data_IF_560202348615
#
_entry.id   IF_560202348615
#
_cell.length_a   1.000
_cell.length_b   1.000
_cell.length_c   1.000
_cell.angle_alpha   90.00
_cell.angle_beta   90.00
_cell.angle_gamma   90.00
#
_symmetry.space_group_name_H-M   'P 1'
#
loop_
_entity.id
_entity.type
_entity.pdbx_description
1 polymer ?
#
# COMPACT_ATOMS: atom_id res chain seq x y z
N UNK A 1 -35.01 -0.82 -19.15
CA UNK A 1 -33.74 -0.38 -19.64
C UNK A 1 -32.53 0.83 -19.69
N UNK A 2 -33.08 1.85 -19.23
CA UNK A 2 -32.22 3.12 -18.85
C UNK A 2 -30.94 2.56 -17.35
N UNK A 3 -31.37 1.25 -17.10
CA UNK A 3 -30.60 0.99 -15.07
C UNK A 3 -29.11 0.27 -15.97
N UNK A 4 -29.46 -0.56 -17.43
CA UNK A 4 -28.29 -1.22 -18.33
C UNK A 4 -27.52 -0.50 -18.94
N UNK A 5 -28.12 0.77 -19.23
CA UNK A 5 -27.25 1.24 -20.44
C UNK A 5 -26.34 2.31 -19.49
N UNK A 6 -26.83 2.77 -17.88
CA UNK A 6 -25.83 3.35 -16.86
C UNK A 6 -24.95 2.33 -16.22
N UNK A 7 -25.38 1.39 -16.30
CA UNK A 7 -23.75 0.08 -16.03
C UNK A 7 -23.14 -0.31 -17.14
N UNK A 8 -23.47 0.16 -17.96
CA UNK A 8 -22.68 -0.58 -19.13
C UNK A 8 -21.75 0.98 -19.72
N UNK A 9 -21.66 2.02 -18.98
CA UNK A 9 -21.16 3.13 -19.31
C UNK A 9 -20.05 3.53 -18.13
N UNK A 10 -20.12 2.33 -16.87
CA UNK A 10 -19.15 3.10 -16.16
C UNK A 10 -17.96 1.93 -16.24
N UNK A 11 -16.97 2.62 -16.83
CA UNK A 11 -15.70 1.96 -17.33
C UNK A 11 -15.35 1.54 -18.57
N UNK A 12 -14.28 1.83 -19.09
CA UNK A 12 -13.29 1.49 -20.32
C UNK A 12 -13.12 -0.24 -20.44
N UNK A 13 -13.14 -0.30 -21.39
CA UNK A 13 -12.24 -1.99 -21.52
C UNK A 13 -10.96 -1.35 -22.45
N UNK A 14 -9.71 -1.72 -21.72
CA UNK A 14 -8.99 -1.91 -22.08
C UNK A 14 -8.24 -3.32 -22.13
N UNK A 15 -7.11 -3.40 -23.01
CA UNK A 15 -6.65 -4.14 -23.38
C UNK A 15 -6.07 -5.10 -21.96
N UNK A 16 -5.59 -6.20 -21.90
CA UNK A 16 -5.29 -7.08 -20.32
C UNK A 16 -3.98 -7.55 -21.24
N UNK A 17 -3.18 -6.02 -20.65
CA UNK A 17 -1.39 -6.76 -21.14
C UNK A 17 -0.35 -6.96 -19.53
N UNK A 18 -0.90 -7.97 -19.05
CA UNK A 18 -0.39 -8.09 -17.71
C UNK A 18 1.16 -9.46 -17.61
N UNK A 19 1.91 -8.57 -18.91
CA UNK A 19 3.35 -9.68 -19.03
C UNK A 19 3.33 -9.71 -17.81
N UNK A 20 3.54 -9.05 -16.74
CA UNK A 20 4.20 -9.83 -15.53
C UNK A 20 3.44 -10.28 -14.55
N UNK A 21 2.13 -11.10 -15.09
CA UNK A 21 1.53 -11.43 -14.26
C UNK A 21 2.05 -12.73 -13.17
N UNK A 22 2.30 -13.31 -14.20
CA UNK A 22 3.29 -14.72 -13.73
C UNK A 22 5.00 -14.67 -12.78
N UNK A 23 5.54 -13.31 -13.23
CA UNK A 23 6.36 -12.71 -12.55
C UNK A 23 6.79 -13.11 -11.02
N UNK A 24 7.36 -13.54 -10.26
CA UNK A 24 7.36 -13.48 -9.09
C UNK A 24 8.08 -12.30 -8.42
N UNK A 25 8.47 -11.45 -7.76
CA UNK A 25 8.86 -10.54 -7.26
C UNK A 25 9.99 -10.61 -6.82
N UNK A 26 11.41 -9.87 -6.99
CA UNK A 26 12.82 -10.49 -7.11
C UNK A 26 12.69 -9.15 -6.21
N UNK A 27 13.39 -9.30 -5.10
CA UNK A 27 14.65 -8.28 -4.91
C UNK A 27 15.46 -7.52 -5.88
N UNK A 28 15.69 -5.73 -6.21
CA UNK A 28 16.18 -5.21 -6.93
C UNK A 28 17.28 -5.43 -6.24
N UNK A 29 18.94 -4.93 -7.04
CA UNK A 29 20.23 -4.59 -6.40
C UNK A 29 19.97 -3.54 -5.17
N UNK A 30 21.13 -3.57 -4.27
CA UNK A 30 20.35 -2.88 -3.46
C UNK A 30 21.00 -1.11 -3.71
N UNK A 31 20.87 -0.21 -3.51
CA UNK A 31 20.99 0.81 -4.60
C UNK A 31 22.39 1.93 -3.18
N UNK A 32 23.44 2.30 -4.08
CA UNK A 32 24.90 2.84 -3.14
C UNK A 32 23.91 3.57 -1.70
N UNK A 33 22.51 4.26 -2.37
CA UNK A 33 21.81 5.72 -1.13
C UNK A 33 20.40 5.71 -1.58
N UNK A 34 19.86 6.10 -0.92
CA UNK A 34 18.11 5.89 -1.10
C UNK A 34 17.90 7.73 -0.61
N UNK A 35 16.73 8.29 -0.99
CA UNK A 35 16.22 9.10 -0.19
C UNK A 35 14.99 9.43 0.26
N UNK A 36 14.51 9.45 1.61
CA UNK A 36 13.59 9.48 1.56
C UNK A 36 13.07 10.35 2.09
N UNK A 37 11.33 11.07 1.60
CA UNK A 37 11.19 11.96 1.57
C UNK A 37 10.09 11.98 2.94
N UNK A 38 10.35 13.71 3.58
CA UNK A 38 9.52 13.87 4.82
C UNK A 38 7.75 13.78 4.61
N UNK A 39 7.60 14.46 3.19
CA UNK A 39 6.34 14.03 2.56
C UNK A 39 6.18 13.24 2.10
N UNK A 40 5.82 12.02 2.21
CA UNK A 40 5.22 10.63 1.39
C UNK A 40 3.35 10.47 1.47
N UNK A 41 3.35 11.32 2.18
CA UNK A 41 1.37 11.27 2.56
C UNK A 41 0.86 12.58 2.09
N UNK A 42 -0.86 12.49 2.71
CA UNK A 42 -1.35 13.79 2.61
C UNK A 42 -1.40 14.35 3.99
N UNK A 43 -1.47 15.40 4.36
CA UNK A 43 -1.54 16.07 5.28
C UNK A 43 -0.26 16.81 5.72
N UNK A 44 0.47 16.65 7.06
CA UNK A 44 1.40 17.44 7.66
C UNK A 44 2.64 16.76 7.28
N UNK A 45 3.96 17.46 6.90
CA UNK A 45 5.12 16.32 6.86
C UNK A 45 5.51 15.97 7.82
N UNK A 46 6.26 14.64 7.50
CA UNK A 46 7.04 14.72 9.07
C UNK A 46 8.40 15.42 8.94
N UNK A 47 8.67 15.26 10.51
CA UNK A 47 9.75 15.78 10.94
C UNK A 47 10.94 15.04 10.83
N UNK A 48 11.89 15.48 10.77
CA UNK A 48 13.36 14.40 10.17
C UNK A 48 13.65 14.58 11.93
N UNK A 49 13.75 13.05 12.37
CA UNK A 49 14.44 12.82 14.17
C UNK A 49 16.10 12.71 13.70
N UNK A 50 16.60 12.63 12.78
CA UNK A 50 18.26 11.88 12.39
C UNK A 50 18.48 13.30 11.94
N UNK A 51 20.17 13.51 12.15
CA UNK A 51 21.27 14.38 11.31
C UNK A 51 21.68 13.79 10.81
N UNK A 52 22.87 14.76 9.71
CA UNK A 52 24.03 13.95 8.78
C UNK A 52 24.91 13.22 9.97
N UNK A 53 25.48 12.06 9.75
CA UNK A 53 26.66 11.18 10.61
C UNK A 53 26.07 9.96 11.52
N UNK A 54 24.37 9.95 11.61
CA UNK A 54 23.69 9.25 12.05
C UNK A 54 23.71 7.81 11.64
N UNK A 55 23.52 6.70 12.41
CA UNK A 55 23.73 5.56 11.96
C UNK A 55 22.17 5.22 11.51
N UNK A 56 21.85 4.16 10.99
CA UNK A 56 20.09 3.72 10.85
C UNK A 56 21.19 2.48 10.37
N UNK A 57 18.94 2.02 10.79
CA UNK A 57 19.03 0.45 10.24
C UNK A 57 17.46 0.40 10.13
N UNK A 58 17.59 -0.98 9.00
CA UNK A 58 16.60 -1.29 8.23
C UNK A 58 15.01 -1.25 9.62
N UNK A 59 14.31 -0.14 9.37
CA UNK A 59 13.00 -0.03 10.36
C UNK A 59 13.27 1.11 10.93
N UNK A 60 14.49 1.77 11.23
CA UNK A 60 14.78 2.81 12.22
C UNK A 60 13.75 3.52 12.57
N UNK A 61 13.08 4.39 13.08
CA UNK A 61 12.28 5.62 12.52
C UNK A 61 13.03 6.76 12.36
N UNK A 62 12.96 7.40 11.50
CA UNK A 62 13.84 8.74 10.80
C UNK A 62 13.28 9.64 10.78
N UNK A 63 11.55 9.58 10.98
CA UNK A 63 10.51 11.15 10.53
C UNK A 63 9.43 10.33 11.46
N UNK A 64 9.61 12.12 12.48
CA UNK A 64 7.80 11.70 13.12
C UNK A 64 6.84 12.42 12.80
N UNK A 65 5.87 12.05 12.52
CA UNK A 65 3.97 12.57 12.07
C UNK A 65 3.91 14.18 12.60
N UNK A 66 3.95 14.93 11.74
CA UNK A 66 4.21 16.51 12.04
C UNK A 66 2.71 16.83 12.86
N UNK A 67 1.79 16.06 12.58
CA UNK A 67 0.07 16.51 13.22
C UNK A 67 -0.93 15.34 13.45
N UNK A 68 -2.33 15.54 13.45
CA UNK A 68 -2.79 14.67 13.16
C UNK A 68 -3.19 13.80 12.25
N UNK A 69 -3.58 14.05 10.41
CA UNK A 69 -3.33 13.81 9.64
C UNK A 69 -1.33 13.93 8.96
N UNK A 70 -1.26 12.73 9.54
CA UNK A 70 0.55 12.53 9.30
C UNK A 70 0.96 11.25 9.12
N UNK A 71 2.08 10.91 9.28
CA UNK A 71 3.05 9.25 9.60
C UNK A 71 4.28 9.43 9.84
N UNK A 72 4.40 8.29 10.34
CA UNK A 72 6.08 8.26 10.81
C UNK A 72 6.48 8.19 9.53
N UNK A 73 8.06 7.87 9.92
CA UNK A 73 8.13 7.97 8.55
C UNK A 73 9.70 6.87 9.11
N UNK A 74 10.20 5.52 8.43
CA UNK A 74 11.12 4.82 8.75
C UNK A 74 12.17 4.51 7.58
N UNK A 75 13.29 4.35 7.79
CA UNK A 75 14.91 3.76 7.07
C UNK A 75 14.42 2.59 6.40
N UNK A 76 14.63 2.65 4.83
CA UNK A 76 14.24 1.32 4.08
C UNK A 76 15.57 0.56 3.98
N UNK A 77 16.61 1.27 4.51
CA UNK A 77 18.17 0.40 4.97
C UNK A 77 18.89 0.91 5.66
N UNK A 78 20.08 0.37 5.81
CA UNK A 78 20.85 0.09 7.09
C UNK A 78 21.94 0.86 6.47
N UNK A 79 22.99 1.82 7.29
CA UNK A 79 24.03 2.50 6.97
C UNK A 79 24.02 3.87 7.43
N UNK A 80 24.91 5.01 6.71
CA UNK A 80 24.74 6.92 7.53
C UNK A 80 24.03 7.54 6.53
N UNK A 81 23.73 8.27 8.03
CA UNK A 81 23.10 9.42 7.68
C UNK A 81 23.79 10.65 6.36
N UNK A 82 24.02 10.71 5.51
CA UNK A 82 24.45 11.58 4.62
C UNK A 82 24.53 12.91 4.51
N UNK A 83 22.79 13.18 4.39
CA UNK A 83 22.31 14.63 4.54
C UNK A 83 21.17 14.59 5.53
N UNK A 84 20.28 15.74 5.27
CA UNK A 84 18.74 16.16 5.82
C UNK A 84 18.90 17.36 5.01
N UNK A 85 18.30 17.35 4.20
CA UNK A 85 18.04 18.50 3.36
C UNK A 85 16.74 18.75 2.39
N UNK A 86 16.60 19.85 1.98
CA UNK A 86 15.27 20.54 1.20
C UNK A 86 15.15 19.72 -0.31
N UNK A 87 14.39 18.78 -0.34
CA UNK A 87 13.94 18.33 -1.91
C UNK A 87 12.77 18.58 -2.17
N UNK A 88 13.10 19.08 -4.09
CA UNK A 88 11.62 19.65 -4.32
C UNK A 88 10.60 18.56 -5.03
N UNK A 89 9.76 18.65 -4.75
CA UNK A 89 9.11 16.86 -5.08
C UNK A 89 8.60 17.13 -6.50
N UNK A 90 7.51 16.57 -7.17
CA UNK A 90 7.12 16.93 -8.54
C UNK A 90 6.57 17.86 -8.81
N UNK A 91 5.34 18.02 -7.80
CA UNK A 91 4.46 19.40 -7.40
C UNK A 91 4.82 20.65 -7.82
N UNK A 92 6.58 20.54 -7.61
CA UNK A 92 7.06 22.20 -7.42
C UNK A 92 7.03 22.54 -6.02
N UNK A 93 6.82 21.91 -5.04
CA UNK A 93 6.79 21.55 -3.75
C UNK A 93 7.83 21.68 -2.81
N UNK A 94 8.87 21.98 -1.67
CA UNK A 94 9.82 21.68 -1.30
C UNK A 94 9.19 20.98 -0.03
N UNK A 95 10.36 20.01 0.19
CA UNK A 95 9.79 19.07 1.57
C UNK A 95 11.30 18.80 1.97
N UNK A 96 11.60 18.42 3.18
CA UNK A 96 12.77 17.85 3.81
C UNK A 96 12.46 16.25 3.66
N UNK A 97 14.15 15.84 3.11
CA UNK A 97 14.69 14.53 2.99
C UNK A 97 15.68 14.15 3.48
N UNK A 98 15.44 12.73 3.86
CA UNK A 98 16.97 12.18 4.69
C UNK A 98 17.56 11.48 3.60
N UNK A 99 18.94 11.58 2.99
CA UNK A 99 19.49 11.21 2.16
C UNK A 99 20.40 9.79 3.22
N UNK A 100 20.42 8.42 2.84
CA UNK A 100 20.97 7.81 3.42
C UNK A 100 21.49 6.69 2.39
N UNK A 101 23.26 6.82 2.90
CA UNK A 101 24.26 6.10 2.15
C UNK A 101 24.22 4.35 2.67
N UNK A 102 23.68 3.44 2.19
CA UNK A 102 23.81 2.10 2.48
C UNK A 102 25.00 1.71 2.59
N UNK A 103 25.22 0.55 3.50
CA UNK A 103 26.27 0.04 3.88
C UNK A 103 26.59 -1.59 3.48
N UNK A 104 25.43 -1.62 2.81
CA UNK A 104 25.16 -2.96 2.27
C UNK A 104 24.52 -4.26 2.83
N UNK A 105 24.80 -4.05 4.61
CA UNK A 105 24.05 -5.11 5.10
C UNK A 105 22.48 -5.37 5.18
N UNK A 106 22.17 -4.29 5.39
CA UNK A 106 20.43 -4.41 5.54
C UNK A 106 20.22 -5.07 6.65
N UNK A 107 20.75 -4.82 7.71
CA UNK A 107 20.86 -4.88 9.18
C UNK A 107 19.54 -4.44 9.82
N UNK A 108 18.69 -5.05 10.37
CA UNK A 108 17.02 -4.63 11.09
C UNK A 108 17.39 -4.04 12.36
N UNK A 109 16.89 -3.19 12.73
CA UNK A 109 16.48 -2.50 13.42
C UNK A 109 16.48 -3.12 14.77
N UNK A 110 17.00 -3.31 16.33
CA UNK A 110 16.66 -4.31 16.88
C UNK A 110 15.80 -4.43 18.11
N UNK A 111 15.19 -2.56 17.50
CA UNK A 111 13.60 -2.22 18.20
C UNK A 111 12.54 -2.52 17.57
N UNK A 112 12.69 -3.29 16.19
CA UNK A 112 11.73 -3.44 15.22
C UNK A 112 11.30 -5.07 15.57
N UNK A 113 10.52 -4.95 16.62
CA UNK A 113 9.43 -6.17 17.28
C UNK A 113 7.75 -5.67 16.85
N UNK A 114 7.25 -6.91 17.18
CA UNK A 114 5.59 -7.06 17.03
C UNK A 114 5.08 -6.59 18.01
N UNK A 115 3.87 -5.56 18.04
CA UNK A 115 3.54 -4.57 18.57
C UNK A 115 2.65 -5.22 19.07
N UNK A 116 2.41 -4.99 20.96
CA UNK A 116 1.64 -5.56 21.84
C UNK A 116 0.26 -4.84 21.67
N UNK A 117 -0.84 -5.49 20.97
CA UNK A 117 -2.16 -5.07 20.42
C UNK A 117 -3.67 -5.64 21.52
N UNK A 118 -3.90 -4.88 22.29
CA UNK A 118 -4.79 -5.35 23.07
C UNK A 118 -6.44 -4.93 23.39
N UNK A 119 -6.52 -3.55 22.42
CA UNK A 119 -7.57 -2.96 22.53
C UNK A 119 -7.52 -1.85 21.18
N UNK A 120 -8.53 -1.19 20.97
CA UNK A 120 -8.85 -0.38 20.13
C UNK A 120 -7.34 0.49 20.40
N UNK A 121 -7.10 1.56 21.10
CA UNK A 121 -6.63 2.44 21.42
C UNK A 121 -4.88 2.03 21.20
N UNK A 122 -4.65 0.62 21.43
CA UNK A 122 -3.73 -0.17 21.25
C UNK A 122 -2.92 -0.08 19.73
N UNK A 123 -4.51 -0.97 19.21
CA UNK A 123 -3.82 -0.87 17.86
C UNK A 123 -3.88 0.06 16.97
N UNK A 124 -4.86 1.47 17.32
CA UNK A 124 -4.43 2.51 16.49
C UNK A 124 -3.15 3.19 16.49
N UNK A 125 -2.39 3.04 17.72
CA UNK A 125 -1.02 3.24 18.16
C UNK A 125 0.05 2.62 17.77
N UNK A 126 -0.42 1.39 17.49
CA UNK A 126 0.84 0.49 16.75
C UNK A 126 0.61 0.56 14.79
N UNK A 127 -0.77 0.96 14.74
CA UNK A 127 -0.97 1.56 13.02
C UNK A 127 -0.38 3.12 12.87
N UNK A 128 -0.28 3.88 13.88
CA UNK A 128 0.21 4.83 13.86
C UNK A 128 1.74 5.03 13.69
N UNK A 129 2.25 3.97 14.48
CA UNK A 129 4.01 4.03 14.81
C UNK A 129 4.48 3.59 13.48
N UNK A 130 3.85 2.08 12.94
CA UNK A 130 3.86 1.47 11.61
C UNK A 130 4.05 2.68 10.63
N UNK A 131 3.29 3.71 10.33
CA UNK A 131 3.54 4.81 9.34
C UNK A 131 3.02 4.31 8.05
N UNK A 132 1.83 3.32 8.39
CA UNK A 132 1.08 2.31 7.49
C UNK A 132 0.34 3.97 6.57
N UNK A 133 0.57 4.27 5.44
CA UNK A 133 -0.53 5.18 4.49
C UNK A 133 -1.22 4.24 3.36
N UNK A 134 -2.09 5.00 2.71
CA UNK A 134 -2.61 4.36 1.56
C UNK A 134 -1.54 3.84 0.53
N UNK A 135 -1.61 2.58 0.31
CA UNK A 135 -0.29 2.08 -0.64
C UNK A 135 -1.09 2.31 -2.23
N UNK A 136 -2.39 2.37 -2.40
CA UNK A 136 -3.17 1.87 -3.58
C UNK A 136 -3.47 3.39 -4.19
N UNK A 137 -3.18 4.68 -3.34
CA UNK A 137 -3.59 5.70 -4.28
C UNK A 137 -3.04 7.21 -3.35
N UNK A 138 -3.42 8.24 -2.57
CA UNK A 138 -3.05 9.15 -2.15
C UNK A 138 -2.52 9.13 -1.19
N UNK A 139 -1.97 8.17 -0.97
CA UNK A 139 -0.92 7.96 1.07
C UNK A 139 -1.84 8.75 2.05
N UNK A 140 -2.98 8.45 1.92
CA UNK A 140 -3.54 8.99 3.62
C UNK A 140 -3.56 8.16 4.44
N UNK A 141 -3.35 8.75 5.85
CA UNK A 141 -2.67 7.69 6.77
C UNK A 141 -3.51 7.04 7.49
N UNK A 142 -3.02 5.59 7.42
CA UNK A 142 -4.15 4.62 7.92
C UNK A 142 -4.84 4.69 9.59
N UNK A 143 -4.42 4.62 10.12
CA UNK A 143 -4.70 5.06 11.46
C UNK A 143 -5.54 6.30 11.81
N UNK A 144 -5.14 7.07 10.89
CA UNK A 144 -7.25 8.41 10.91
C UNK A 144 -8.15 7.90 10.11
N UNK A 145 -7.42 7.04 9.19
CA UNK A 145 -8.42 6.16 8.30
C UNK A 145 -9.58 5.62 8.97
N UNK A 146 -8.68 4.65 10.02
CA UNK A 146 -9.49 3.52 11.09
C UNK A 146 -10.38 4.50 11.49
N UNK A 147 -10.20 5.31 12.05
CA UNK A 147 -11.10 6.52 13.22
C UNK A 147 -11.74 7.51 12.73
N UNK A 148 -13.22 6.58 11.74
CA UNK A 148 -14.69 7.21 10.97
C UNK A 148 -15.32 8.16 12.16
N UNK A 149 -16.08 9.20 11.55
CA UNK A 149 -16.38 9.85 12.55
C UNK A 149 -18.01 9.43 12.16
N UNK A 150 -18.20 8.67 11.05
CA UNK A 150 -19.79 7.84 10.85
C UNK A 150 -19.62 6.78 11.05
N UNK A 151 -20.56 6.16 11.55
CA UNK A 151 -21.03 4.68 11.64
C UNK A 151 -20.68 3.81 10.55
N UNK A 152 -19.63 3.14 10.50
CA UNK A 152 -18.89 1.87 10.11
C UNK A 152 -19.27 0.51 10.27
N UNK A 153 -19.90 -0.25 9.14
CA UNK A 153 -20.46 -1.31 9.16
C UNK A 153 -19.55 -2.46 8.17
N UNK A 154 -18.90 -2.15 6.74
CA UNK A 154 -18.44 -2.74 6.43
C UNK A 154 -16.53 -2.05 6.31
N UNK A 155 -15.79 -2.95 6.08
CA UNK A 155 -14.75 -3.08 5.41
C UNK A 155 -14.53 -3.43 4.07
N UNK A 156 -14.43 -2.79 3.23
CA UNK A 156 -13.63 -3.22 2.09
C UNK A 156 -12.48 -3.16 1.63
N UNK A 157 -12.18 -4.10 1.25
CA UNK A 157 -10.62 -4.40 0.63
C UNK A 157 -10.97 -3.80 -1.08
N UNK A 158 -10.27 -3.42 -1.55
CA UNK A 158 -9.84 -2.91 -3.11
C UNK A 158 -8.16 -3.81 -3.19
N UNK A 159 -9.20 -4.86 -4.10
CA UNK A 159 -8.04 -6.25 -5.01
C UNK A 159 -8.27 -5.78 -6.05
N UNK A 160 -8.88 -4.81 -6.82
CA UNK A 160 -9.26 -4.41 -8.80
C UNK A 160 -8.02 -3.86 -8.35
N UNK A 161 -7.12 -4.41 -9.85
CA UNK A 161 -5.78 -4.41 -10.25
C UNK A 161 -6.12 -3.77 -12.16
N UNK A 162 -7.41 -2.66 -11.99
CA UNK A 162 -7.41 -2.40 -13.16
C UNK A 162 -6.80 -1.77 -14.17
N UNK A 163 -5.27 -1.10 -13.60
CA UNK A 163 -4.46 -0.47 -14.29
C UNK A 163 -3.86 -1.71 -15.63
N UNK A 164 -3.54 -1.31 -16.75
CA UNK A 164 -3.25 -2.58 -17.90
C UNK A 164 -2.22 -3.32 -17.74
N UNK A 165 -0.57 -2.59 -17.11
CA UNK A 165 0.44 -3.13 -17.09
C UNK A 165 0.61 -3.91 -15.68
N UNK A 166 -0.11 -3.01 -14.26
CA UNK A 166 0.65 -3.60 -13.16
C UNK A 166 0.15 -4.79 -12.86
N UNK A 167 0.42 -5.59 -11.75
CA UNK A 167 0.96 -6.67 -11.14
C UNK A 167 1.18 -7.01 -10.09
N UNK A 168 1.40 -5.96 -9.15
CA UNK A 168 1.97 -6.40 -7.82
C UNK A 168 0.96 -6.36 -7.08
N UNK A 169 -0.35 -5.98 -7.25
CA UNK A 169 -0.99 -5.78 -5.57
C UNK A 169 -1.64 -7.73 -6.46
N UNK A 170 -1.41 -8.13 -7.61
CA UNK A 170 -1.94 -9.55 -7.79
C UNK A 170 -0.68 -10.68 -7.23
N UNK A 171 0.71 -9.91 -7.25
CA UNK A 171 1.70 -11.53 -6.49
C UNK A 171 1.63 -10.86 -5.17
N UNK A 172 1.08 -9.87 -4.54
CA UNK A 172 0.65 -9.51 -2.78
C UNK A 172 0.15 -10.54 -2.55
N UNK A 173 -1.22 -10.67 -3.64
CA UNK A 173 -2.68 -11.66 -3.18
C UNK A 173 -1.78 -13.31 -3.00
N UNK A 174 -1.31 -13.65 -4.34
CA UNK A 174 -0.79 -15.11 -3.94
C UNK A 174 0.47 -15.50 -2.99
N UNK A 175 1.12 -14.50 -2.66
CA UNK A 175 2.54 -14.44 -1.84
C UNK A 175 2.32 -14.03 -0.21
N UNK A 176 1.07 -13.12 0.04
CA UNK A 176 0.92 -12.74 1.34
C UNK A 176 -0.57 -12.54 1.96
N UNK A 177 -0.98 -13.56 1.10
CA UNK A 177 -2.53 -14.11 1.65
C UNK A 177 -2.84 -14.21 3.46
N UNK A 178 -1.93 -14.90 3.79
CA UNK A 178 -1.91 -14.52 5.49
C UNK A 178 -1.87 -13.41 6.30
N UNK A 179 -0.87 -12.75 5.53
CA UNK A 179 -0.69 -11.64 6.15
C UNK A 179 -2.37 -10.41 5.50
N UNK A 180 -2.92 -10.62 4.56
CA UNK A 180 -4.00 -10.15 4.31
C UNK A 180 -5.22 -10.22 5.07
N UNK A 181 -5.14 -11.50 5.30
CA UNK A 181 -5.93 -11.87 6.06
C UNK A 181 -6.03 -11.33 7.68
N UNK A 182 -4.52 -11.59 8.45
CA UNK A 182 -4.45 -11.03 9.13
C UNK A 182 -4.64 -9.78 9.83
N UNK A 183 -3.85 -8.79 8.80
CA UNK A 183 -4.46 -6.99 8.86
C UNK A 183 -6.69 -7.12 8.38
N UNK A 184 -7.47 -7.98 7.88
CA UNK A 184 -8.57 -7.77 8.19
C UNK A 184 -9.10 -7.98 9.39
N UNK A 185 -8.72 -9.43 9.86
CA UNK A 185 -9.25 -9.82 10.95
C UNK A 185 -8.63 -8.74 12.23
N UNK A 186 -7.58 -7.79 12.39
CA UNK A 186 -7.34 -6.76 13.10
C UNK A 186 -8.08 -5.80 12.68
N UNK A 187 -8.53 -5.28 11.61
CA UNK A 187 -9.51 -4.09 11.53
C UNK A 187 -11.02 -4.95 11.86
N UNK A 188 -11.25 -5.49 11.67
CA UNK A 188 -12.63 -6.11 12.24
C UNK A 188 -12.73 -6.09 13.85
N UNK A 189 -11.61 -6.65 14.11
CA UNK A 189 -11.75 -6.97 16.00
C UNK A 189 -11.21 -5.90 16.53
N UNK A 190 -10.70 -4.68 16.09
CA UNK A 190 -10.03 -3.48 16.84
C UNK A 190 -11.17 -2.34 16.78
N UNK A 191 -11.16 -2.05 15.38
CA UNK A 191 -12.15 -0.91 15.11
C UNK A 191 -13.69 -1.13 15.35
N UNK A 192 -13.82 -2.48 15.52
CA UNK A 192 -15.54 -3.84 15.71
C UNK A 192 -16.13 -3.50 14.61
N UNK A 193 -15.77 -3.43 13.47
CA UNK A 193 -16.39 -3.50 12.18
C UNK A 193 -17.06 -4.99 11.86
N UNK A 194 -18.17 -5.73 11.45
CA UNK A 194 -19.14 -6.85 11.81
C UNK A 194 -18.33 -7.18 10.74
N UNK A 195 -17.80 -6.99 9.62
CA UNK A 195 -17.69 -7.49 8.03
C UNK A 195 -16.74 -6.74 7.21
N UNK A 196 -16.39 -8.06 6.51
CA UNK A 196 -15.42 -7.26 5.11
C UNK A 196 -15.85 -7.73 3.94
N UNK A 197 -15.77 -7.12 2.58
CA UNK A 197 -15.85 -7.59 1.51
C UNK A 197 -14.44 -7.44 0.77
N UNK A 198 -13.92 -8.12 -0.13
CA UNK A 198 -12.46 -8.44 -0.76
C UNK A 198 -13.58 -8.27 -2.20
N UNK A 199 -12.89 -6.53 -2.90
CA UNK A 199 -13.18 -6.62 -4.61
C UNK A 199 -12.60 -6.95 -4.92
N UNK A 200 -12.55 -8.21 -5.78
CA UNK A 200 -10.96 -8.58 -6.74
C UNK A 200 -12.10 -8.61 -8.39
N UNK A 201 -10.93 -8.58 -8.82
CA UNK A 201 -11.62 -8.33 -10.60
C UNK A 201 -11.21 -10.03 -10.65
N UNK A 202 -12.24 -10.20 -12.02
CA UNK A 202 -12.78 -12.29 -12.04
C UNK A 202 -11.34 -12.23 -13.58
N UNK A 203 -10.63 -11.28 -13.94
CA UNK A 203 -9.84 -12.31 -14.59
C UNK A 203 -8.28 -12.29 -13.63
N UNK A 204 -8.38 -12.93 -12.19
CA UNK A 204 -7.68 -12.75 -11.37
C UNK A 204 -8.07 -14.46 -10.81
N UNK A 205 -8.64 -15.59 -11.57
CA UNK A 205 -9.06 -16.61 -10.50
C UNK A 205 -7.94 -17.51 -9.82
N UNK A 206 -6.81 -17.09 -9.83
CA UNK A 206 -6.00 -18.13 -8.85
C UNK A 206 -6.03 -17.01 -7.69
N UNK A 207 -6.22 -16.06 -7.62
CA UNK A 207 -6.33 -14.98 -6.20
C UNK A 207 -7.56 -15.04 -6.17
N UNK A 208 -8.39 -15.40 -6.61
CA UNK A 208 -10.14 -15.76 -5.67
C UNK A 208 -9.96 -16.60 -5.32
N UNK A 209 -9.74 -18.17 -5.89
CA UNK A 209 -9.63 -19.35 -5.24
C UNK A 209 -8.64 -19.58 -3.75
N UNK A 210 -7.77 -18.52 -4.03
CA UNK A 210 -6.67 -18.67 -2.62
C UNK A 210 -7.43 -18.14 -2.10
N UNK A 211 -7.96 -16.96 -1.93
CA UNK A 211 -8.20 -15.83 -0.65
C UNK A 211 -9.76 -16.45 -0.48
N UNK A 212 -10.83 -17.16 -1.35
CA UNK A 212 -11.76 -18.04 -0.92
C UNK A 212 -11.57 -19.27 0.20
N UNK A 213 -10.29 -19.76 -0.29
CA UNK A 213 -10.28 -20.73 0.56
C UNK A 213 -9.09 -20.76 1.99
N UNK A 214 -8.76 -19.68 1.95
CA UNK A 214 -8.45 -18.46 3.43
C UNK A 214 -9.51 -18.29 4.12
N UNK A 215 -10.53 -17.77 3.35
CA UNK A 215 -11.10 -17.11 4.24
C UNK A 215 -12.71 -18.25 4.44
N UNK A 216 -12.45 -19.11 4.15
CA UNK A 216 -13.57 -20.42 4.19
C UNK A 216 -14.43 -20.72 5.77
N UNK A 217 -13.48 -20.54 6.78
CA UNK A 217 -14.07 -20.94 7.74
C UNK A 217 -13.99 -19.16 8.64
N UNK A 218 -14.51 -18.19 7.89
CA UNK A 218 -14.66 -17.21 8.87
C UNK A 218 -15.69 -16.33 7.47
N UNK A 219 -16.97 -16.42 7.88
CA UNK A 219 -17.96 -15.83 7.16
C UNK A 219 -18.39 -14.27 7.11
N UNK A 220 -17.55 -13.90 8.40
CA UNK A 220 -17.35 -12.37 8.04
C UNK A 220 -16.97 -11.78 6.80
N UNK A 221 -15.90 -12.13 6.32
CA UNK A 221 -14.99 -11.95 5.33
C UNK A 221 -15.56 -12.69 3.97
N UNK A 222 -16.46 -11.69 2.62
CA UNK A 222 -16.60 -12.28 1.82
C UNK A 222 -15.65 -12.05 0.66
N UNK A 223 -15.38 -13.33 -0.20
CA UNK A 223 -14.69 -13.10 -1.69
C UNK A 223 -15.54 -12.44 -2.80
N UNK A 224 -15.41 -11.32 -3.23
CA UNK A 224 -16.49 -10.88 -4.35
C UNK A 224 -15.87 -10.47 -5.72
N UNK A 225 -16.08 -11.47 -6.73
CA UNK A 225 -15.72 -11.41 -7.66
C UNK A 225 -16.35 -10.01 -8.60
N UNK A 226 -15.45 -9.25 -9.32
CA UNK A 226 -16.05 -8.12 -10.13
C UNK A 226 -15.78 -8.29 -11.61
N UNK A 227 -16.40 -7.65 -12.40
CA UNK A 227 -16.15 -7.73 -13.88
C UNK A 227 -15.07 -6.75 -13.83
N UNK A 228 -13.89 -7.45 -14.96
CA UNK A 228 -12.68 -6.62 -15.57
C UNK A 228 -13.00 -5.16 -16.15
N UNK A 229 -13.07 -4.18 -15.48
CA UNK A 229 -13.53 -2.97 -16.54
C UNK A 229 -12.82 -1.94 -16.08
N UNK A 230 -11.70 -0.82 -16.97
CA UNK A 230 -11.00 -0.21 -16.06
C UNK A 230 -11.98 0.80 -15.46
N UNK A 231 -11.51 1.53 -14.22
CA UNK A 231 -11.85 2.19 -12.93
C UNK A 231 -12.96 1.39 -11.84
N UNK A 232 -13.13 -0.35 -12.01
CA UNK A 232 -13.60 -0.75 -11.15
C UNK A 232 -13.06 -0.53 -9.93
N UNK A 233 -11.37 -0.07 -9.86
CA UNK A 233 -11.16 -0.23 -8.51
C UNK A 233 -10.63 1.36 -7.99
N UNK A 234 -11.83 2.02 -8.54
CA UNK A 234 -11.96 3.66 -8.14
C UNK A 234 -12.84 3.47 -6.84
N UNK A 235 -12.56 4.14 -5.74
CA UNK A 235 -13.23 3.90 -4.78
C UNK A 235 -14.90 3.98 -4.62
N UNK A 236 -15.21 5.03 -4.98
CA UNK A 236 -16.75 5.45 -5.00
C UNK A 236 -17.29 4.29 -6.14
N UNK A 237 -16.77 4.01 -7.19
CA UNK A 237 -17.39 2.59 -8.17
C UNK A 237 -17.42 1.60 -6.96
N UNK A 238 -16.20 0.63 -6.77
CA UNK A 238 -15.83 -0.07 -5.66
C UNK A 238 -16.95 -0.31 -4.35
N UNK A 239 -17.41 0.61 -4.16
CA UNK A 239 -18.57 1.02 -2.95
C UNK A 239 -19.55 0.02 -3.70
N UNK A 240 -20.23 1.18 -4.62
CA UNK A 240 -21.30 0.68 -5.66
C UNK A 240 -21.61 -0.62 -6.14
N UNK A 241 -20.07 -1.18 -6.72
CA UNK A 241 -19.99 -2.15 -6.85
C UNK A 241 -20.47 -3.39 -6.01
N UNK A 242 -19.37 -3.34 -5.10
CA UNK A 242 -19.51 -4.01 -4.23
C UNK A 242 -20.56 -4.11 -3.21
N UNK A 243 -20.79 -3.14 -2.42
CA UNK A 243 -22.02 -2.48 -1.46
C UNK A 243 -23.65 -2.46 -2.12
N UNK A 244 -23.39 -1.85 -3.34
CA UNK A 244 -24.69 -0.86 -3.90
C UNK A 244 -25.20 0.43 -3.46
N UNK A 245 -24.24 0.75 -2.28
CA UNK A 245 -24.47 1.70 -1.66
C UNK A 245 -23.88 3.29 -2.94
N UNK A 246 -24.43 4.18 -2.60
CA UNK A 246 -23.94 5.14 -3.35
C UNK A 246 -23.43 6.47 -2.02
N UNK A 247 -21.81 7.31 -2.09
CA UNK A 247 -21.41 7.85 -1.26
C UNK A 247 -21.88 9.35 -1.98
N UNK A 248 -22.60 9.99 -0.97
CA UNK A 248 -22.52 11.39 -1.40
C UNK A 248 -21.81 12.09 -1.67
N UNK A 249 -22.36 12.90 -2.89
CA UNK A 249 -21.27 14.12 -3.68
C UNK A 249 -20.48 14.49 -2.47
N UNK A 250 -18.95 14.77 -2.27
CA UNK A 250 -18.00 15.81 -1.91
C UNK A 250 -18.00 14.63 -0.46
N UNK A 251 -19.04 13.62 -0.33
CA UNK A 251 -18.79 12.53 1.10
C UNK A 251 -17.32 12.16 0.70
N UNK A 252 -16.98 11.29 1.82
CA UNK A 252 -15.79 10.45 2.11
C UNK A 252 -16.55 9.13 2.22
N UNK A 253 -15.97 7.59 1.72
CA UNK A 253 -16.65 6.78 2.18
C UNK A 253 -17.45 6.06 3.16
N UNK A 254 -16.92 6.40 4.47
CA UNK A 254 -17.84 6.36 5.63
C UNK A 254 -19.09 6.88 5.24
N UNK A 255 -19.46 7.77 4.78
CA UNK A 255 -20.60 8.21 4.69
C UNK A 255 -21.47 7.35 4.15
N UNK A 256 -21.15 6.53 3.77
CA UNK A 256 -21.82 5.03 3.05
C UNK A 256 -21.57 3.56 3.70
N UNK A 257 -21.19 4.01 4.78
CA UNK A 257 -21.06 3.08 5.94
C UNK A 257 -19.64 2.41 5.54
N UNK A 258 -18.54 2.94 5.08
CA UNK A 258 -17.92 1.93 4.23
C UNK A 258 -16.08 2.31 4.76
N UNK A 259 -15.65 1.54 5.24
CA UNK A 259 -13.64 1.97 5.08
C UNK A 259 -13.11 0.94 4.19
N UNK A 260 -12.23 1.91 3.21
CA UNK A 260 -11.86 1.10 2.05
C UNK A 260 -10.75 1.17 2.25
N UNK A 261 -10.18 -0.28 2.18
CA UNK A 261 -8.43 -0.35 1.94
C UNK A 261 -7.61 -1.22 0.71
N UNK A 262 -6.78 -0.90 0.04
CA UNK A 262 -5.87 -0.92 -0.76
C UNK A 262 -5.34 -2.84 -0.27
N UNK A 263 -5.37 -3.29 -0.95
CA UNK A 263 -5.08 -4.95 -0.42
C UNK A 263 -3.81 -5.05 0.21
N UNK A 264 -3.00 -4.03 -0.77
CA UNK A 264 -0.94 -4.01 -0.11
C UNK A 264 -1.17 -3.55 1.08
N UNK A 265 -2.19 -2.38 1.23
CA UNK A 265 -2.47 -2.05 2.52
C UNK A 265 -2.80 -2.84 3.43
N UNK A 266 -3.38 -3.32 3.70
CA UNK A 266 -4.18 -4.24 4.74
C UNK A 266 -2.81 -5.65 4.85
N UNK A 267 -2.58 -6.09 3.85
CA UNK A 267 -1.24 -6.84 4.03
C UNK A 267 0.22 -6.27 4.77
N UNK A 268 0.45 -5.17 4.04
CA UNK A 268 1.59 -4.57 5.12
C UNK A 268 0.86 -4.31 6.68
N UNK A 269 -0.51 -3.74 6.90
CA UNK A 269 -0.65 -3.97 8.45
C UNK A 269 -0.28 -5.31 8.83
N UNK A 270 -1.16 -6.38 8.51
CA UNK A 270 -0.91 -7.95 8.59
C UNK A 270 0.79 -8.10 9.37
N UNK A 271 1.50 -7.96 8.41
CA UNK A 271 2.90 -8.12 8.29
C UNK A 271 3.07 -7.43 9.56
N UNK A 272 2.97 -6.00 9.78
CA UNK A 272 3.31 -5.27 10.94
C UNK A 272 3.50 -6.20 12.18
N UNK A 273 1.98 -6.57 12.09
CA UNK A 273 1.36 -6.46 13.50
C UNK A 273 2.05 -7.91 14.25
N UNK A 274 2.65 -9.03 12.78
CA UNK A 274 3.07 -10.03 12.96
C UNK A 274 4.49 -10.06 13.37
N UNK A 275 5.30 -8.98 12.66
CA UNK A 275 6.67 -8.58 13.15
C UNK A 275 7.25 -7.68 13.52
N UNK A 276 6.43 -6.50 13.47
CA UNK A 276 7.17 -5.24 13.98
C UNK A 276 7.72 -4.41 12.65
N UNK A 277 7.68 -4.78 11.40
CA UNK A 277 8.52 -4.03 10.12
C UNK A 277 7.59 -3.30 9.96
N UNK A 278 7.75 -2.10 9.95
CA UNK A 278 7.17 -1.29 8.98
C UNK A 278 7.41 -1.06 7.56
N UNK A 279 6.48 -0.47 6.68
CA UNK A 279 6.54 -0.29 5.48
C UNK A 279 7.74 0.30 5.08
N UNK A 280 9.34 -0.59 4.65
CA UNK A 280 10.33 0.18 4.26
C UNK A 280 10.66 -0.26 3.19
N UNK A 281 9.36 -1.58 1.94
CA UNK A 281 9.71 -1.33 0.44
C UNK A 281 8.63 -1.98 0.31
N UNK A 282 8.45 -2.02 -1.31
CA UNK A 282 7.29 -1.94 -2.06
C UNK A 282 7.73 -3.02 -2.88
N UNK A 283 6.73 -3.70 -3.38
CA UNK A 283 6.66 -4.63 -4.82
C UNK A 283 5.63 -3.23 -5.92
N UNK A 284 6.72 -3.46 -6.87
CA UNK A 284 6.41 -2.46 -8.20
C UNK A 284 6.56 -3.37 -9.41
N UNK A 285 5.94 -2.59 -10.01
CA UNK A 285 5.55 -3.49 -11.48
C UNK A 285 6.57 -2.67 -12.66
N UNK A 286 7.35 -2.89 -13.33
CA UNK A 286 8.42 -2.16 -14.25
C UNK A 286 8.06 -2.82 -15.10
N UNK A 287 7.40 -2.29 -16.37
CA UNK A 287 6.96 -2.60 -17.55
C UNK A 287 6.81 -1.52 -18.38
N UNK A 288 7.07 -1.99 -19.86
CA UNK A 288 6.94 -0.53 -20.72
C UNK A 288 7.74 -1.00 -22.06
N UNK A 289 7.66 -0.38 -23.37
CA UNK A 289 8.16 -0.43 -24.73
C UNK A 289 9.55 0.12 -24.41
N UNK A 290 10.03 0.54 -23.40
CA UNK A 290 11.28 1.09 -22.88
C UNK A 290 11.86 0.00 -22.44
N UNK A 291 11.32 -0.87 -21.53
CA UNK A 291 12.21 -1.77 -20.67
C UNK A 291 12.69 -2.59 -21.33
N UNK A 292 13.98 -3.99 -21.07
CA UNK A 292 13.96 -4.63 -21.39
C UNK A 292 13.71 -5.95 -20.98
N UNK A 293 13.66 -6.04 -19.51
CA UNK A 293 13.11 -7.46 -18.90
C UNK A 293 12.20 -6.90 -18.28
N UNK A 294 10.60 -6.38 -18.39
CA UNK A 294 9.45 -6.52 -17.56
C UNK A 294 9.48 -7.51 -16.59
N UNK A 295 9.50 -6.93 -14.99
CA UNK A 295 9.62 -7.64 -14.13
C UNK A 295 8.10 -6.74 -12.53
N UNK A 296 7.90 -8.03 -11.91
CA UNK A 296 7.75 -7.09 -10.20
C UNK A 296 9.41 -7.13 -9.80
N UNK A 297 9.57 -6.59 -8.92
CA UNK A 297 10.86 -5.59 -8.07
C UNK A 297 10.09 -5.56 -6.54
N UNK A 298 11.10 -5.68 -5.70
CA UNK A 298 11.03 -5.44 -4.32
C UNK A 298 11.99 -4.48 -3.89
N UNK A 299 11.66 -3.13 -3.89
CA UNK A 299 12.03 -1.90 -3.85
C UNK A 299 12.48 -1.08 -2.60
N UNK A 300 13.28 -0.74 -1.93
CA UNK A 300 13.47 -0.16 -0.84
C UNK A 300 12.94 1.14 -0.77
N UNK A 301 12.20 1.82 0.07
CA UNK A 301 11.72 2.81 -0.03
C UNK A 301 12.94 3.94 -0.27
N UNK A 302 12.08 5.26 -1.15
CA UNK A 302 13.59 6.26 -1.51
C UNK A 302 14.57 5.67 -2.22
N UNK A 303 14.37 4.43 -3.00
CA UNK A 303 14.81 4.00 -3.88
C UNK A 303 15.21 5.14 -5.20
N UNK A 304 16.00 5.50 -6.13
CA UNK A 304 15.85 6.89 -7.17
C UNK A 304 15.21 5.73 -8.51
N UNK A 305 14.55 6.35 -9.42
CA UNK A 305 13.81 5.69 -10.60
C UNK A 305 15.43 5.19 -11.28
N UNK A 306 15.73 5.68 -11.56
CA UNK A 306 17.20 5.43 -12.33
C UNK A 306 17.89 4.23 -12.27
N UNK A 307 17.82 3.99 -10.45
CA UNK A 307 18.28 2.76 -9.95
C UNK A 307 17.19 1.73 -10.46
N UNK A 308 16.31 1.85 -10.47
CA UNK A 308 14.96 0.93 -10.45
C UNK A 308 15.12 0.94 -12.11
N UNK A 309 14.88 1.71 -13.12
CA UNK A 309 15.13 1.23 -14.68
C UNK A 309 16.29 0.96 -15.30
N UNK A 310 17.96 1.08 -14.27
CA UNK A 310 18.35 0.29 -14.67
C UNK A 310 18.46 -1.58 -13.82
N UNK A 311 17.85 -1.20 -12.83
CA UNK A 311 17.62 -2.88 -12.31
C UNK A 311 17.06 -3.91 -13.44
N UNK A 312 15.99 -3.00 -14.17
CA UNK A 312 14.74 -3.79 -15.14
C UNK A 312 15.60 -3.72 -16.66
N UNK A 313 16.77 -3.19 -16.87
CA UNK A 313 17.17 -2.69 -17.92
C UNK A 313 16.78 -1.79 -18.75
N UNK A 314 17.26 -0.98 -19.77
CA UNK A 314 16.77 -0.45 -20.78
C UNK A 314 16.71 -0.59 -21.70
N UNK A 315 16.35 -0.94 -23.02
CA UNK A 315 16.45 -1.38 -24.54
C UNK A 315 17.79 -0.22 -24.75
N UNK A 316 18.25 -0.63 -26.27
CA UNK A 316 19.31 -0.30 -26.68
C UNK A 316 18.80 1.20 -27.22
N UNK A 317 19.19 3.13 -27.25
CA UNK A 317 18.50 3.47 -27.92
C UNK A 317 17.18 4.55 -27.55
N UNK A 318 16.88 4.04 -26.43
CA UNK A 318 16.17 4.98 -25.32
C UNK A 318 15.99 5.96 -24.43
#
# INVERSE_FOLDING_TARGET
MLNKLKRAALGAHTPHDKATAASKPVPMPLPAQVRILMSQHIGAPAKALVKKGDEVFVGTKIGEAGGFVSANIHSSVSGTVAAVEPYRLSNGRMCDSVVIKTDGKQTVDPAVQAPEVTDKASFLAAVRECGLVGLGGAGFPTDVKLQPKDPVDTLLINASECEVWLTSDTQEMLLCADDIIRGIQAVLKYVGIPKCVIGIENNKPECIDLLCQKTKDTPEIEVKPLPSVYGTGAELILIEKCLGREVPHGGLPAAAGAIVMNVTSVSSLGKYLATGMPVVSRCITVDGDACANPQNLIVPVGTSYEDVLNAAGLKPGV
#
